data_IF_830916695174
#
_entry.id   IF_830916695174
#
_cell.length_a   1.000
_cell.length_b   1.000
_cell.length_c   1.000
_cell.angle_alpha   90.00
_cell.angle_beta   90.00
_cell.angle_gamma   90.00
#
_symmetry.space_group_name_H-M   'P 1'
#
loop_
_entity.id
_entity.type
_entity.pdbx_description
1 polymer ?
#
# COMPACT_ATOMS: atom_id res chain seq x y z
N UNK A 1 13.87 45.84 12.61
CA UNK A 1 14.11 44.33 10.95
C UNK A 1 14.20 43.71 11.83
N UNK A 2 13.41 42.71 11.37
CA UNK A 2 12.45 42.22 10.82
C UNK A 2 11.37 41.46 11.71
N UNK A 3 9.92 41.97 11.78
CA UNK A 3 9.15 40.91 12.39
C UNK A 3 8.44 39.76 12.11
N UNK A 4 9.59 38.82 13.06
CA UNK A 4 8.60 37.21 12.93
C UNK A 4 7.20 37.40 13.45
N UNK A 5 6.37 36.96 12.51
CA UNK A 5 4.71 37.23 12.14
C UNK A 5 4.39 36.02 12.44
N UNK A 6 3.27 35.72 13.54
CA UNK A 6 2.81 34.37 14.06
C UNK A 6 1.91 34.00 13.06
N UNK A 7 1.90 32.82 12.59
CA UNK A 7 0.28 32.54 12.52
C UNK A 7 0.77 31.54 11.11
N UNK A 8 1.68 31.02 10.25
CA UNK A 8 1.26 29.49 9.33
C UNK A 8 2.18 28.52 10.18
N UNK A 9 1.45 27.62 11.07
CA UNK A 9 2.12 26.38 10.80
C UNK A 9 2.51 25.38 9.17
N UNK A 10 3.50 25.89 8.84
CA UNK A 10 3.61 25.32 7.40
C UNK A 10 3.14 23.76 7.35
N UNK A 11 2.06 23.63 7.09
CA UNK A 11 2.04 22.29 6.84
C UNK A 11 2.46 21.53 5.70
N UNK A 12 3.65 21.48 5.65
CA UNK A 12 4.73 20.72 5.04
C UNK A 12 4.17 19.33 4.52
N UNK A 13 3.65 18.98 3.28
CA UNK A 13 3.40 17.21 3.31
C UNK A 13 4.24 17.10 3.53
N UNK A 14 4.22 15.42 3.62
CA UNK A 14 5.23 14.40 3.84
C UNK A 14 5.73 13.71 2.27
N UNK A 15 5.00 14.76 1.61
CA UNK A 15 5.42 13.78 0.23
C UNK A 15 6.23 15.09 -0.93
N UNK A 16 6.79 14.90 -1.84
CA UNK A 16 7.24 15.56 -2.67
C UNK A 16 5.94 15.96 -4.18
N UNK A 17 5.46 14.91 -3.93
CA UNK A 17 4.39 14.91 -4.95
C UNK A 17 2.75 14.30 -4.56
N UNK A 18 1.82 14.33 -5.24
CA UNK A 18 0.30 13.98 -4.73
C UNK A 18 -0.81 14.84 -5.59
N UNK A 19 -2.14 14.80 -4.53
CA UNK A 19 -2.89 15.47 -6.17
C UNK A 19 -3.85 16.50 -5.00
N UNK A 20 -4.06 17.04 -5.06
CA UNK A 20 -4.68 18.39 -4.45
C UNK A 20 -4.53 19.50 -3.75
N UNK A 21 -3.00 19.28 -3.71
CA UNK A 21 -2.69 20.24 -2.64
C UNK A 21 -2.00 21.44 -3.81
N UNK A 22 -2.85 22.31 -3.98
CA UNK A 22 -2.82 23.20 -5.08
C UNK A 22 -1.57 24.87 -4.33
N UNK A 23 -1.63 24.93 -3.00
CA UNK A 23 -0.69 25.69 -2.39
C UNK A 23 0.83 25.27 -2.39
N UNK A 24 1.10 23.61 -2.33
CA UNK A 24 2.20 23.03 -2.31
C UNK A 24 2.37 23.26 -3.86
N UNK A 25 2.11 22.96 -4.63
CA UNK A 25 2.49 23.46 -6.22
C UNK A 25 3.47 24.53 -6.75
N UNK A 26 2.67 25.78 -5.87
CA UNK A 26 4.14 26.87 -6.27
C UNK A 26 5.11 26.97 -5.12
N UNK A 27 5.70 25.46 -4.81
CA UNK A 27 7.06 25.30 -3.52
C UNK A 27 7.34 24.08 -4.10
N UNK A 28 6.82 23.56 -5.44
CA UNK A 28 7.85 22.55 -6.40
C UNK A 28 6.84 21.02 -5.84
N UNK A 29 5.45 20.77 -5.39
CA UNK A 29 4.71 19.77 -5.25
C UNK A 29 4.71 19.32 -6.71
N UNK A 30 4.86 18.26 -7.08
CA UNK A 30 4.67 17.32 -8.58
C UNK A 30 3.44 16.58 -8.42
N UNK A 31 2.49 16.89 -9.57
CA UNK A 31 1.48 15.85 -9.52
C UNK A 31 1.86 14.95 -10.72
N UNK A 32 2.90 15.26 -11.22
CA UNK A 32 3.64 13.99 -12.46
C UNK A 32 3.75 12.40 -12.14
N UNK A 33 3.18 11.44 -12.34
CA UNK A 33 3.54 10.28 -11.57
C UNK A 33 4.54 9.41 -12.14
N UNK A 34 5.00 8.60 -11.47
CA UNK A 34 6.10 7.93 -12.28
C UNK A 34 5.41 6.63 -13.15
N UNK A 35 5.72 5.98 -14.02
CA UNK A 35 5.09 5.16 -15.16
C UNK A 35 5.98 4.20 -15.18
N UNK A 36 5.97 2.59 -14.86
CA UNK A 36 6.71 1.67 -15.20
C UNK A 36 6.00 0.52 -15.78
N UNK A 37 6.53 0.22 -16.73
CA UNK A 37 5.62 -0.90 -17.54
C UNK A 37 6.30 -2.53 -17.45
N UNK A 38 5.82 -3.48 -16.79
CA UNK A 38 6.17 -4.63 -16.51
C UNK A 38 6.03 -5.82 -17.82
N UNK A 39 6.62 -5.73 -18.98
CA UNK A 39 6.23 -7.20 -19.28
C UNK A 39 6.30 -8.18 -19.27
N UNK A 40 5.02 -8.83 -18.99
CA UNK A 40 4.67 -10.16 -18.35
C UNK A 40 4.77 -11.62 -18.55
N UNK A 41 5.25 -11.31 -20.24
CA UNK A 41 5.74 -12.35 -21.50
C UNK A 41 7.26 -12.90 -20.77
N UNK A 42 7.90 -12.57 -20.01
CA UNK A 42 9.13 -12.67 -19.81
C UNK A 42 9.15 -13.81 -18.40
N UNK A 43 8.08 -13.59 -17.85
CA UNK A 43 8.10 -15.19 -16.75
C UNK A 43 7.31 -16.05 -16.92
N UNK A 44 8.12 -16.89 -16.13
CA UNK A 44 7.69 -18.30 -16.36
C UNK A 44 5.62 -18.47 -16.20
N UNK A 45 4.81 -18.77 -17.02
CA UNK A 45 3.65 -18.66 -16.95
C UNK A 45 3.66 -19.97 -15.76
N UNK A 46 4.32 -21.17 -15.40
CA UNK A 46 3.82 -21.89 -14.94
C UNK A 46 3.97 -21.81 -13.71
N UNK A 47 4.72 -20.61 -13.00
CA UNK A 47 4.30 -19.74 -11.38
C UNK A 47 2.84 -19.40 -11.33
N UNK A 48 2.80 -18.84 -10.34
CA UNK A 48 1.73 -17.85 -9.77
C UNK A 48 2.41 -16.21 -9.62
N UNK A 49 1.61 -15.21 -10.15
CA UNK A 49 1.97 -13.90 -9.82
C UNK A 49 1.12 -12.84 -9.00
N UNK A 50 1.60 -12.28 -8.27
CA UNK A 50 0.73 -11.18 -7.31
C UNK A 50 1.35 -9.97 -7.45
N UNK A 51 0.65 -9.16 -7.58
CA UNK A 51 0.55 -7.53 -7.44
C UNK A 51 0.53 -7.44 -5.67
N UNK A 52 0.99 -6.73 -4.91
CA UNK A 52 0.43 -6.33 -3.56
C UNK A 52 0.76 -4.65 -3.81
N UNK A 53 0.02 -3.93 -3.28
CA UNK A 53 -0.03 -2.10 -2.84
C UNK A 53 -0.54 -2.15 -1.72
N UNK A 54 0.72 -0.95 -0.75
CA UNK A 54 -0.28 -0.59 0.07
C UNK A 54 0.27 0.62 0.88
N UNK A 55 -0.48 1.25 1.28
CA UNK A 55 0.21 2.72 2.27
C UNK A 55 1.56 2.44 2.82
N UNK A 56 2.06 3.89 3.27
CA UNK A 56 3.02 3.72 4.00
C UNK A 56 2.77 3.61 5.86
N UNK A 57 1.52 3.86 5.78
CA UNK A 57 1.18 3.69 7.38
C UNK A 57 0.92 2.16 7.48
N UNK A 58 1.46 1.52 6.78
CA UNK A 58 1.66 0.24 6.72
C UNK A 58 3.16 -0.53 6.88
N UNK A 59 3.83 0.25 6.28
CA UNK A 59 5.27 0.14 6.03
C UNK A 59 5.89 0.73 7.04
N UNK A 60 6.48 1.76 6.87
CA UNK A 60 7.13 2.92 7.20
C UNK A 60 7.17 3.18 8.92
N UNK A 61 5.61 2.94 9.40
CA UNK A 61 5.53 3.34 10.53
C UNK A 61 4.76 2.00 11.64
N UNK A 62 4.88 0.93 10.89
CA UNK A 62 4.59 -0.73 11.35
C UNK A 62 5.57 -1.23 11.67
N UNK A 63 6.84 -0.97 10.57
CA UNK A 63 8.03 -1.90 11.02
C UNK A 63 7.84 -2.62 10.08
N UNK A 64 6.84 -2.78 8.90
CA UNK A 64 6.45 -4.30 8.45
C UNK A 64 7.59 -4.02 7.15
N UNK A 65 8.36 -4.82 6.40
CA UNK A 65 8.91 -4.74 5.32
C UNK A 65 7.59 -5.15 3.83
N UNK A 66 8.20 -4.36 2.88
CA UNK A 66 7.26 -4.82 2.31
C UNK A 66 7.48 -6.16 1.71
N UNK A 67 8.51 -6.82 1.85
CA UNK A 67 8.61 -8.50 1.67
C UNK A 67 7.93 -9.30 2.82
N UNK A 68 7.99 -8.84 3.74
CA UNK A 68 7.03 -9.55 5.12
C UNK A 68 5.39 -9.39 4.52
N UNK A 69 5.44 -8.34 4.03
CA UNK A 69 4.10 -8.03 3.41
C UNK A 69 3.30 -8.88 2.09
N UNK A 70 4.26 -8.52 1.41
CA UNK A 70 3.97 -9.46 -0.08
C UNK A 70 4.60 -11.22 -0.29
N UNK A 71 4.98 -11.51 0.87
CA UNK A 71 4.90 -13.26 1.45
C UNK A 71 3.91 -13.31 2.23
N UNK A 72 3.48 -12.90 3.13
CA UNK A 72 2.49 -13.16 3.78
C UNK A 72 0.94 -13.33 2.48
N UNK A 73 0.53 -11.87 1.84
CA UNK A 73 -0.15 -11.86 1.34
C UNK A 73 -0.40 -12.77 -0.17
N UNK A 74 0.44 -13.24 -0.31
CA UNK A 74 0.86 -14.39 -1.60
C UNK A 74 0.51 -15.78 -0.90
N UNK A 75 1.31 -16.33 0.23
CA UNK A 75 1.14 -17.41 0.45
C UNK A 75 -0.37 -17.53 1.26
N UNK A 76 -0.83 -16.41 1.72
CA UNK A 76 -2.53 -16.26 1.62
C UNK A 76 -3.58 -16.97 0.67
N UNK A 77 -2.83 -16.46 -0.45
CA UNK A 77 -3.61 -16.37 -1.87
C UNK A 77 -3.21 -17.89 -2.69
N UNK A 78 -2.15 -18.11 -2.48
CA UNK A 78 -1.46 -19.61 -2.90
C UNK A 78 -2.37 -20.62 -2.31
N UNK A 79 -3.56 -20.75 -2.96
CA UNK A 79 -4.09 -22.21 -2.20
C UNK A 79 -5.26 -22.69 -3.98
N UNK A 80 -5.30 -23.91 -4.11
CA UNK A 80 -6.15 -24.46 -5.14
C UNK A 80 -7.55 -23.31 -4.63
N UNK A 81 -8.14 -22.87 -5.54
CA UNK A 81 -9.39 -22.82 -5.67
C UNK A 81 -10.22 -23.17 -5.68
N UNK A 82 -10.92 -24.05 -4.83
CA UNK A 82 -12.10 -24.98 -3.85
C UNK A 82 -13.06 -24.85 -5.48
N UNK A 83 -12.87 -25.40 -6.50
CA UNK A 83 -13.74 -25.47 -7.79
C UNK A 83 -15.67 -26.14 -7.24
N UNK A 84 -15.58 -25.54 -6.03
CA UNK A 84 -17.08 -26.03 -5.34
C UNK A 84 -18.14 -24.96 -5.60
N UNK A 85 -17.58 -23.56 -5.56
CA UNK A 85 -18.44 -22.65 -5.70
C UNK A 85 -18.56 -21.20 -7.17
N UNK A 86 -19.41 -21.69 -7.99
CA UNK A 86 -19.44 -20.87 -9.31
C UNK A 86 -19.79 -19.35 -8.66
N UNK A 87 -19.86 -18.73 -7.32
CA UNK A 87 -20.12 -17.27 -7.05
C UNK A 87 -19.45 -16.58 -6.38
N UNK A 88 -18.44 -16.80 -5.71
CA UNK A 88 -17.36 -16.09 -4.86
C UNK A 88 -16.30 -15.70 -5.74
N UNK A 89 -17.04 -14.31 -6.51
CA UNK A 89 -16.22 -13.25 -7.12
C UNK A 89 -15.73 -12.29 -6.14
N UNK A 90 -15.64 -12.30 -5.02
CA UNK A 90 -15.47 -11.47 -4.07
C UNK A 90 -15.06 -12.27 -3.18
N UNK A 91 -13.54 -11.97 -2.88
CA UNK A 91 -12.60 -11.92 -1.92
C UNK A 91 -12.47 -13.45 -1.11
N UNK A 92 -10.70 -14.12 -1.26
CA UNK A 92 -10.49 -15.09 -0.78
C UNK A 92 -10.71 -14.45 0.48
N UNK A 93 -11.60 -15.44 1.47
CA UNK A 93 -11.54 -15.49 2.89
C UNK A 93 -9.79 -15.69 3.48
N UNK A 94 -8.88 -16.72 2.87
CA UNK A 94 -7.56 -16.73 3.45
C UNK A 94 -6.83 -15.37 3.18
N UNK A 95 -7.19 -14.45 1.61
CA UNK A 95 -6.30 -13.27 1.53
C UNK A 95 -6.72 -12.35 2.84
N UNK A 96 -8.07 -12.09 2.67
CA UNK A 96 -8.46 -11.30 4.14
C UNK A 96 -8.41 -11.12 5.13
N UNK A 97 -8.61 -12.78 5.76
CA UNK A 97 -7.40 -13.12 7.30
C UNK A 97 -6.28 -12.68 7.04
N UNK A 98 -5.39 -12.77 5.74
CA UNK A 98 -3.59 -12.09 5.93
C UNK A 98 -3.75 -10.77 6.00
N UNK A 99 -4.25 -10.05 5.22
CA UNK A 99 -4.89 -8.80 5.30
C UNK A 99 -5.29 -8.43 6.70
N UNK A 100 -6.35 -8.38 7.66
CA UNK A 100 -6.65 -8.19 8.58
C UNK A 100 -5.79 -8.59 9.73
N UNK A 101 -4.62 -9.68 9.85
CA UNK A 101 -3.67 -9.74 10.75
C UNK A 101 -2.57 -8.94 10.01
N UNK A 102 -1.82 -8.51 8.86
CA UNK A 102 -1.06 -7.43 8.96
C UNK A 102 -1.33 -6.16 9.76
N UNK A 103 -2.77 -5.72 9.24
CA UNK A 103 -3.32 -4.43 9.56
C UNK A 103 -3.02 -4.80 11.24
N UNK A 104 -3.76 -5.54 11.74
CA UNK A 104 -3.32 -5.88 13.52
C UNK A 104 -2.55 -5.65 14.26
N UNK A 105 -1.40 -6.59 13.00
CA UNK A 105 -0.02 -6.24 13.50
C UNK A 105 0.89 -4.85 13.34
N UNK A 106 0.36 -4.04 12.35
CA UNK A 106 0.99 -2.89 11.93
C UNK A 106 0.11 -2.11 13.22
N UNK A 107 -0.98 -1.67 13.23
CA UNK A 107 -1.60 -0.89 14.28
C UNK A 107 -1.32 -1.19 15.92
N UNK A 108 -0.59 -2.27 16.23
CA UNK A 108 -0.18 -2.53 17.40
C UNK A 108 1.24 -2.39 17.93
N UNK A 109 2.30 -2.23 16.14
CA UNK A 109 3.45 -1.24 16.19
C UNK A 109 3.74 -0.20 16.40
N UNK A 110 2.21 0.54 16.79
CA UNK A 110 2.24 1.89 16.37
C UNK A 110 2.39 2.62 18.18
N UNK A 111 3.54 3.36 18.33
CA UNK A 111 3.68 4.18 19.29
C UNK A 111 2.66 4.82 19.60
N UNK A 112 2.53 6.05 20.77
CA UNK A 112 1.66 6.55 20.94
C UNK A 112 1.82 7.98 20.21
N UNK A 113 2.94 8.20 19.18
CA UNK A 113 2.95 9.46 18.52
C UNK A 113 2.79 10.26 17.13
N UNK A 114 2.59 9.02 16.41
CA UNK A 114 1.62 9.19 14.94
C UNK A 114 1.03 7.80 14.60
N UNK A 115 -0.33 8.10 14.17
CA UNK A 115 -1.01 6.93 13.63
C UNK A 115 -1.47 7.25 11.84
N UNK A 116 -1.40 6.70 11.13
CA UNK A 116 -1.82 7.03 9.78
C UNK A 116 -3.03 6.10 9.61
N UNK A 117 -3.32 6.46 8.00
CA UNK A 117 -4.65 5.13 7.41
C UNK A 117 -3.67 4.30 6.91
N UNK A 118 -4.11 3.07 7.06
CA UNK A 118 -3.39 1.32 6.63
C UNK A 118 -4.78 1.10 5.70
N UNK A 119 -4.30 1.04 4.10
CA UNK A 119 -4.48 0.40 3.25
C UNK A 119 -3.59 -0.83 2.62
N UNK A 120 -4.65 -1.77 2.36
CA UNK A 120 -3.69 -3.10 1.57
C UNK A 120 -4.80 -3.48 0.69
N UNK A 121 -3.84 -3.90 -0.71
CA UNK A 121 -4.65 -4.92 -1.72
C UNK A 121 -3.49 -5.57 -2.58
N UNK A 122 -4.50 -6.84 -2.71
CA UNK A 122 -3.72 -7.55 -3.24
C UNK A 122 -4.56 -8.42 -4.48
N UNK A 123 -3.53 -8.54 -5.74
CA UNK A 123 -4.15 -9.12 -6.72
C UNK A 123 -3.22 -10.39 -6.85
N UNK A 124 -3.80 -11.53 -7.51
CA UNK A 124 -3.50 -12.63 -8.14
C UNK A 124 -3.87 -12.55 -10.13
N UNK A 125 -2.59 -12.07 -10.40
CA UNK A 125 -2.46 -12.29 -12.02
C UNK A 125 -2.79 -13.24 -12.81
N UNK A 126 -3.60 -13.35 -13.53
CA UNK A 126 -4.02 -14.44 -14.56
C UNK A 126 -3.65 -14.29 -15.73
N UNK A 127 -2.78 -15.02 -16.47
CA UNK A 127 -2.27 -15.08 -17.90
C UNK A 127 -3.36 -16.01 -18.77
#
# INVERSE_FOLDING_TARGET
AIPMENGVSEMALAMSRSFGDLDGERVGLSVEPDTDVIDLSQFDKSKEYFVVAATDGLIDFAQLTEEEVATAMTRAMSGEEDQSHVRSRFVSARGTKAARELILKSSKMWSSKYRDDISIVAHKIRF
#
